data_IF_571358685138
#
_entry.id   IF_571358685138
#
_cell.length_a   1.000
_cell.length_b   1.000
_cell.length_c   1.000
_cell.angle_alpha   90.00
_cell.angle_beta   90.00
_cell.angle_gamma   90.00
#
_symmetry.space_group_name_H-M   'P 1'
#
loop_
_entity.id
_entity.type
_entity.pdbx_description
1 polymer ?
#
# COMPACT_ATOMS: atom_id res chain seq x y z
N UNK A 1 3.05 19.27 25.04
CA UNK A 1 1.91 18.55 24.92
C UNK A 1 2.01 17.27 25.18
N UNK A 2 1.91 16.81 26.48
CA UNK A 2 2.65 15.46 27.01
C UNK A 2 1.34 14.79 26.61
N UNK A 3 0.99 13.88 25.55
CA UNK A 3 0.66 12.97 25.38
C UNK A 3 1.01 11.85 26.38
N UNK A 4 -0.17 11.59 27.18
CA UNK A 4 0.10 10.42 28.15
C UNK A 4 0.78 8.75 27.42
N UNK A 5 1.63 8.35 27.77
CA UNK A 5 3.06 7.96 27.21
C UNK A 5 1.78 6.66 26.69
N UNK A 6 1.16 6.05 26.90
CA UNK A 6 -0.49 4.88 26.39
C UNK A 6 -0.65 5.15 25.48
N UNK A 7 -1.35 6.76 25.40
CA UNK A 7 -1.77 7.22 23.74
C UNK A 7 -1.17 7.16 22.99
N UNK A 8 0.53 7.46 23.61
CA UNK A 8 0.95 7.63 22.49
C UNK A 8 1.75 6.42 21.49
N UNK A 9 1.40 4.91 22.46
CA UNK A 9 1.61 3.81 22.01
C UNK A 9 0.68 3.80 20.89
N UNK A 10 -0.22 3.86 21.55
CA UNK A 10 -1.81 3.20 20.68
C UNK A 10 -1.94 4.07 19.39
N UNK A 11 -1.40 5.33 19.28
CA UNK A 11 -1.50 5.79 17.75
C UNK A 11 -0.49 5.18 17.26
N UNK A 12 0.78 4.85 17.43
CA UNK A 12 1.62 4.57 16.96
C UNK A 12 1.17 2.95 16.14
N UNK A 13 0.55 1.96 17.23
CA UNK A 13 0.12 0.95 16.32
C UNK A 13 -1.14 1.22 15.12
N UNK A 14 -1.77 1.99 15.72
CA UNK A 14 -3.18 3.02 14.47
C UNK A 14 -2.50 2.91 13.34
N UNK A 15 -1.34 4.03 13.45
CA UNK A 15 -0.44 4.54 12.10
C UNK A 15 -0.19 3.40 11.33
N UNK A 16 0.30 2.51 12.35
CA UNK A 16 0.71 1.39 11.76
C UNK A 16 -0.07 0.17 10.83
N UNK A 17 -1.09 0.34 11.39
CA UNK A 17 -2.06 -0.51 11.05
C UNK A 17 -2.95 0.05 9.86
N UNK A 18 -2.68 1.71 9.89
CA UNK A 18 -2.95 2.54 8.07
C UNK A 18 -2.39 1.98 7.50
N UNK A 19 -0.77 1.63 7.57
CA UNK A 19 -0.14 1.06 6.30
C UNK A 19 -0.67 -0.34 6.04
N UNK A 20 -1.47 -1.24 6.46
CA UNK A 20 -2.01 -2.05 5.91
C UNK A 20 -3.38 -1.71 4.74
N UNK A 21 -4.14 -1.05 5.60
CA UNK A 21 -5.16 -0.36 4.81
C UNK A 21 -4.95 0.50 3.46
N UNK A 22 -3.73 1.44 3.79
CA UNK A 22 -3.40 2.03 2.36
C UNK A 22 -3.00 1.03 1.28
N UNK A 23 -2.19 0.34 1.64
CA UNK A 23 -1.80 -1.09 0.41
C UNK A 23 -2.99 -1.16 0.20
N UNK A 24 -4.03 -2.45 1.18
CA UNK A 24 -5.42 -2.97 0.44
C UNK A 24 -6.12 -1.52 -0.67
N UNK A 25 -6.32 -0.51 0.04
CA UNK A 25 -6.97 0.63 -0.59
C UNK A 25 -6.54 1.39 -1.76
N UNK A 26 -5.38 1.12 -2.37
CA UNK A 26 -4.41 1.63 -3.60
C UNK A 26 -5.07 0.25 -4.20
N UNK A 27 -5.07 -0.73 -3.78
CA UNK A 27 -5.03 -1.87 -5.13
C UNK A 27 -6.86 -1.84 -5.29
N UNK A 28 -7.58 -1.48 -4.78
CA UNK A 28 -8.96 -2.18 -4.74
C UNK A 28 -9.25 -1.58 -5.90
N UNK A 29 -9.13 -0.24 -6.19
CA UNK A 29 -10.11 0.33 -7.37
C UNK A 29 -9.04 -0.07 -9.17
N UNK A 30 -8.00 -0.95 -9.15
CA UNK A 30 -7.45 -1.52 -9.77
C UNK A 30 -7.94 -3.11 -9.33
N UNK A 31 -7.96 -3.54 -8.59
CA UNK A 31 -8.57 -4.98 -8.88
C UNK A 31 -10.18 -4.83 -9.17
N UNK A 32 -11.07 -4.11 -8.92
CA UNK A 32 -12.53 -3.83 -9.13
C UNK A 32 -12.44 -4.24 -11.07
N UNK A 33 -11.67 -3.21 -11.61
CA UNK A 33 -11.61 -3.29 -12.64
C UNK A 33 -10.97 -4.67 -13.42
N UNK A 34 -10.38 -5.28 -13.10
CA UNK A 34 -9.65 -7.02 -13.36
C UNK A 34 -10.54 -7.62 -13.03
N UNK A 35 -11.36 -7.65 -11.77
CA UNK A 35 -12.21 -8.40 -11.34
C UNK A 35 -13.12 -8.98 -12.13
N UNK A 36 -13.36 -8.79 -13.30
CA UNK A 36 -14.53 -10.07 -14.22
C UNK A 36 -13.59 -10.72 -14.12
N UNK A 37 -11.75 -11.24 -14.47
CA UNK A 37 -11.15 -12.17 -14.21
C UNK A 37 -11.29 -13.33 -12.68
N UNK A 38 -11.17 -14.15 -12.81
CA UNK A 38 -10.98 -14.73 -12.00
C UNK A 38 -9.79 -14.83 -10.81
N UNK A 39 -8.50 -14.07 -11.40
CA UNK A 39 -7.37 -13.74 -10.94
C UNK A 39 -7.32 -12.33 -10.36
N UNK A 40 -7.94 -11.53 -11.01
CA UNK A 40 -8.53 -10.07 -10.05
C UNK A 40 -9.39 -10.19 -8.72
N UNK A 41 -10.40 -11.29 -8.90
CA UNK A 41 -10.83 -11.39 -7.37
C UNK A 41 -10.14 -12.27 -6.75
N UNK A 42 -9.28 -13.28 -7.14
CA UNK A 42 -8.24 -14.00 -5.79
C UNK A 42 -7.00 -13.03 -5.32
N UNK A 43 -6.61 -12.15 -5.99
CA UNK A 43 -5.62 -11.00 -5.29
C UNK A 43 -6.39 -9.95 -5.02
N UNK A 44 -8.26 -9.45 -5.06
CA UNK A 44 -8.34 -8.74 -4.18
C UNK A 44 -8.55 -9.33 -2.97
N UNK A 45 -8.86 -10.54 -3.01
CA UNK A 45 -9.58 -11.19 -1.64
C UNK A 45 -8.16 -11.72 -0.80
N UNK A 46 -7.23 -12.28 -1.64
CA UNK A 46 -5.90 -12.06 -1.34
C UNK A 46 -5.14 -11.10 -0.30
N UNK A 47 -5.24 -9.74 -1.30
CA UNK A 47 -4.35 -8.63 -0.84
C UNK A 47 -5.54 -7.79 0.71
N UNK A 48 -6.68 -7.89 0.65
CA UNK A 48 -7.70 -7.53 2.11
C UNK A 48 -7.60 -8.71 3.29
N UNK A 49 -7.58 -10.11 2.50
CA UNK A 49 -7.25 -11.23 3.85
C UNK A 49 -5.99 -10.81 4.31
N UNK A 50 -4.87 -10.81 3.64
CA UNK A 50 -3.63 -10.52 4.03
C UNK A 50 -3.48 -9.01 4.98
N UNK A 51 -4.01 -7.90 4.60
CA UNK A 51 -4.48 -6.47 5.87
C UNK A 51 -4.72 -6.92 6.98
N UNK A 52 -6.18 -7.67 6.47
CA UNK A 52 -6.70 -8.55 8.28
C UNK A 52 -5.93 -8.75 9.12
N UNK A 53 -5.11 -9.79 8.31
CA UNK A 53 -4.28 -10.75 9.13
C UNK A 53 -3.21 -9.91 10.00
N UNK A 54 -2.20 -9.08 8.69
CA UNK A 54 -1.37 -8.25 9.30
C UNK A 54 -1.58 -7.03 10.09
N UNK A 55 -3.39 -6.84 10.24
CA UNK A 55 -3.81 -5.48 11.80
C UNK A 55 -3.96 -6.30 12.39
N UNK A 56 -4.98 -7.53 12.58
CA UNK A 56 -4.68 -8.52 13.55
C UNK A 56 -3.31 -8.95 14.34
N UNK A 57 -2.11 -9.49 13.59
CA UNK A 57 -1.21 -9.36 14.38
C UNK A 57 -0.64 -8.24 14.70
N UNK A 58 -0.87 -7.33 14.09
CA UNK A 58 -0.25 -6.02 14.86
C UNK A 58 -0.88 -5.51 16.21
N UNK A 59 -2.08 -5.61 16.37
CA UNK A 59 -2.89 -5.76 17.25
C UNK A 59 -2.73 -6.47 18.46
N UNK A 60 -2.64 -7.56 18.08
CA UNK A 60 -1.98 -8.73 19.62
C UNK A 60 -0.44 -8.03 19.96
N UNK A 61 0.41 -7.80 18.94
CA UNK A 61 1.77 -8.40 18.98
C UNK A 61 2.48 -6.68 18.91
N UNK A 62 1.53 -5.08 19.12
CA UNK A 62 2.03 -4.30 19.11
C UNK A 62 3.10 -4.31 18.06
N UNK A 63 4.39 -3.02 18.59
CA UNK A 63 5.70 -2.86 17.85
C UNK A 63 6.95 -3.55 18.39
N UNK A 64 6.21 -4.56 18.91
CA UNK A 64 7.52 -5.68 19.42
C UNK A 64 8.37 -6.20 18.33
N UNK A 65 7.83 -6.38 17.12
CA UNK A 65 8.80 -7.00 15.86
C UNK A 65 8.49 -5.58 14.62
N UNK A 66 9.17 -4.90 14.88
CA UNK A 66 9.04 -3.69 13.73
C UNK A 66 9.67 -4.41 12.30
N UNK A 67 10.35 -5.07 12.37
CA UNK A 67 10.65 -5.87 10.92
C UNK A 67 9.90 -6.65 10.35
N UNK A 68 9.31 -7.72 11.10
CA UNK A 68 8.31 -8.54 10.46
C UNK A 68 7.50 -7.44 9.83
N UNK A 69 7.15 -6.51 10.91
CA UNK A 69 5.64 -5.50 10.11
C UNK A 69 6.37 -4.50 8.75
N UNK A 70 7.64 -4.87 8.51
CA UNK A 70 8.14 -3.61 7.51
C UNK A 70 8.53 -4.77 6.27
N UNK A 71 8.42 -6.05 6.61
CA UNK A 71 8.41 -7.17 5.37
C UNK A 71 7.09 -7.59 5.14
N UNK A 72 6.55 -7.92 5.80
CA UNK A 72 4.66 -8.51 5.43
C UNK A 72 4.25 -6.81 4.76
N UNK A 73 4.57 -5.95 4.91
CA UNK A 73 4.40 -4.66 3.87
C UNK A 73 4.89 -5.03 2.86
N UNK A 74 6.15 -4.98 2.14
CA UNK A 74 6.96 -5.11 1.37
C UNK A 74 6.13 -6.37 0.40
N UNK A 75 6.05 -7.05 1.25
CA UNK A 75 5.77 -8.52 0.67
C UNK A 75 4.14 -8.67 0.02
N UNK A 76 3.13 -7.50 0.48
CA UNK A 76 1.64 -7.46 0.13
C UNK A 76 1.99 -6.53 -0.67
N UNK A 77 2.50 -5.46 -0.95
CA UNK A 77 2.43 -4.08 -1.65
C UNK A 77 3.70 -4.92 -3.02
N UNK A 78 4.57 -6.58 -3.33
CA UNK A 78 4.70 -6.60 -4.00
C UNK A 78 3.74 -7.60 -4.97
N UNK A 79 2.57 -7.83 -4.58
CA UNK A 79 1.41 -8.89 -5.21
C UNK A 79 1.23 -8.20 -6.58
N UNK A 80 1.36 -7.20 -6.79
CA UNK A 80 0.68 -6.04 -7.35
C UNK A 80 1.34 -6.28 -9.10
N UNK A 81 2.52 -6.96 -8.91
CA UNK A 81 3.29 -7.94 -10.07
C UNK A 81 2.59 -8.45 -10.79
N UNK A 82 1.31 -9.36 -9.89
CA UNK A 82 0.44 -10.49 -10.53
C UNK A 82 -0.76 -9.59 -11.41
N UNK A 83 -0.70 -8.29 -10.83
CA UNK A 83 -2.16 -7.62 -12.03
C UNK A 83 -1.67 -6.73 -13.15
N UNK A 84 -0.01 -6.78 -13.05
CA UNK A 84 0.33 -5.33 -14.36
C UNK A 84 -0.07 -6.35 -15.43
N UNK A 85 -0.22 -7.57 -15.90
CA UNK A 85 -0.17 -7.82 -17.07
C UNK A 85 -2.33 -7.98 -17.82
N UNK A 86 -2.97 -8.44 -16.65
CA UNK A 86 -4.13 -7.85 -16.50
C UNK A 86 -4.45 -6.39 -16.49
N UNK A 87 -4.28 -5.87 -15.90
CA UNK A 87 -4.44 -4.20 -16.11
C UNK A 87 -3.91 -3.47 -17.31
N UNK A 88 -2.91 -3.74 -17.52
CA UNK A 88 -2.08 -3.73 -19.11
C UNK A 88 -3.27 -4.01 -20.21
N UNK A 89 -3.86 -4.98 -20.19
CA UNK A 89 -4.63 -5.38 -20.98
C UNK A 89 -6.17 -4.71 -20.91
N UNK A 90 -6.26 -4.09 -19.77
CA UNK A 90 -7.17 -3.45 -19.73
C UNK A 90 -7.57 -2.05 -19.81
N UNK A 91 -6.58 -1.61 -19.27
CA UNK A 91 -6.02 -0.36 -19.19
C UNK A 91 -5.46 0.53 -20.12
N UNK A 92 -4.13 -0.12 -20.85
CA UNK A 92 -3.30 -0.06 -21.12
C UNK A 92 -2.04 0.23 -20.71
N UNK A 93 -0.92 1.07 -21.00
CA UNK A 93 0.58 1.20 -20.43
C UNK A 93 0.41 2.29 -19.54
N UNK A 94 -0.01 3.58 -19.72
CA UNK A 94 0.05 4.74 -19.13
C UNK A 94 -0.24 4.20 -17.47
N UNK A 95 -1.28 3.89 -17.65
CA UNK A 95 -1.76 3.98 -15.68
C UNK A 95 -0.71 2.41 -15.25
N UNK A 96 -0.30 1.72 -15.75
CA UNK A 96 0.38 0.27 -15.89
C UNK A 96 1.88 1.45 -15.30
N UNK A 97 2.36 1.88 -15.81
CA UNK A 97 3.58 3.14 -15.79
C UNK A 97 3.42 3.69 -14.79
N UNK A 98 2.63 4.28 -14.15
CA UNK A 98 2.05 5.34 -12.93
C UNK A 98 1.92 4.33 -11.67
N UNK A 99 1.01 2.98 -11.78
CA UNK A 99 1.20 2.67 -10.74
C UNK A 99 2.81 1.76 -10.41
N UNK A 100 3.22 1.03 -11.54
CA UNK A 100 4.97 0.55 -11.21
C UNK A 100 5.71 1.76 -10.37
N UNK A 101 5.74 2.82 -11.14
CA UNK A 101 5.97 4.50 -10.59
C UNK A 101 5.59 4.36 -9.05
N UNK A 102 4.70 4.17 -8.81
CA UNK A 102 4.06 4.23 -7.55
C UNK A 102 4.93 3.57 -6.27
N UNK A 103 4.95 1.88 -7.08
CA UNK A 103 5.26 1.04 -6.12
C UNK A 103 6.99 0.85 -5.84
N UNK A 104 7.52 1.38 -6.70
CA UNK A 104 8.95 1.48 -6.97
C UNK A 104 9.41 2.79 -5.32
N UNK A 105 8.36 3.76 -6.06
CA UNK A 105 8.43 5.07 -4.40
C UNK A 105 8.38 4.53 -3.01
N UNK A 106 6.86 3.42 -3.70
CA UNK A 106 6.77 3.05 -1.77
C UNK A 106 7.89 2.02 -1.29
N UNK A 107 8.76 1.28 -2.26
CA UNK A 107 9.89 0.39 -1.90
C UNK A 107 10.96 1.32 -1.74
N UNK A 108 11.59 2.37 -2.10
CA UNK A 108 12.53 3.28 -1.78
C UNK A 108 11.93 4.03 -1.01
N UNK A 109 11.08 4.52 -0.31
CA UNK A 109 10.47 4.84 1.04
C UNK A 109 11.31 4.10 1.93
N UNK A 110 10.57 2.52 2.32
CA UNK A 110 11.06 1.64 3.16
C UNK A 110 12.11 1.95 3.36
N UNK A 111 13.50 2.16 2.78
CA UNK A 111 14.56 1.88 2.90
C UNK A 111 14.90 2.65 4.06
N UNK A 112 14.25 4.28 4.10
CA UNK A 112 14.30 5.29 4.99
C UNK A 112 13.77 5.14 6.14
N UNK A 113 12.86 4.21 6.35
CA UNK A 113 11.89 3.72 7.34
C UNK A 113 12.94 3.47 8.67
N UNK A 114 13.91 2.55 8.39
CA UNK A 114 14.14 1.97 9.83
C UNK A 114 16.18 2.98 9.74
N UNK A 115 15.93 3.87 9.12
CA UNK A 115 17.66 4.49 9.20
C UNK A 115 17.62 5.40 9.99
N UNK A 116 17.79 5.30 11.42
CA UNK A 116 18.07 5.95 12.80
C UNK A 116 18.89 6.85 12.63
N UNK A 117 19.88 6.75 11.82
CA UNK A 117 21.01 7.77 11.77
C UNK A 117 20.82 8.83 10.96
N UNK A 118 20.14 8.90 9.81
CA UNK A 118 19.66 10.25 9.28
C UNK A 118 18.61 11.01 9.45
N UNK A 119 18.89 12.34 10.09
CA UNK A 119 18.02 13.22 10.49
C UNK A 119 16.55 13.40 9.65
N UNK A 120 15.37 13.16 10.22
CA UNK A 120 14.00 12.77 9.64
C UNK A 120 14.06 11.99 8.23
N UNK A 121 14.76 10.81 8.65
CA UNK A 121 14.67 9.43 8.46
C UNK A 121 12.65 9.42 7.88
N UNK A 122 12.08 9.76 9.06
CA UNK A 122 10.69 9.11 9.33
C UNK A 122 10.15 10.37 7.99
N UNK A 123 10.21 11.66 8.26
CA UNK A 123 9.53 12.40 7.04
C UNK A 123 10.01 12.19 5.97
N UNK A 124 11.38 11.77 5.37
CA UNK A 124 11.88 11.10 4.07
C UNK A 124 11.10 10.59 3.79
N UNK A 125 10.67 9.10 4.51
CA UNK A 125 9.63 8.15 4.43
C UNK A 125 8.48 8.47 3.94
N UNK A 126 8.10 9.67 5.05
CA UNK A 126 6.62 10.32 4.04
C UNK A 126 6.28 10.58 2.99
N UNK A 127 7.34 11.49 2.47
CA UNK A 127 7.82 12.33 0.92
C UNK A 127 7.58 11.20 0.03
N UNK A 128 8.24 9.83 -0.05
CA UNK A 128 7.92 9.07 -0.47
C UNK A 128 6.74 8.49 -0.74
N UNK A 129 6.00 7.78 0.40
CA UNK A 129 4.50 7.11 0.29
C UNK A 129 3.60 8.25 -0.55
N UNK A 130 4.17 9.72 0.28
CA UNK A 130 3.09 10.98 -0.66
C UNK A 130 3.50 10.52 -2.04
N UNK A 131 4.56 10.60 -2.89
CA UNK A 131 4.95 10.68 -4.39
C UNK A 131 4.49 9.24 -4.81
N UNK A 132 4.50 7.95 -4.11
CA UNK A 132 4.10 6.69 -4.13
C UNK A 132 2.12 6.97 -4.58
N UNK A 133 2.08 7.19 -3.24
CA UNK A 133 0.17 7.51 -3.27
C UNK A 133 -0.23 8.72 -4.51
N UNK A 134 0.51 9.39 -4.81
CA UNK A 134 -0.05 10.58 -6.00
C UNK A 134 0.08 9.81 -7.02
N UNK A 135 1.47 9.35 -7.38
CA UNK A 135 1.06 8.05 -8.57
C UNK A 135 0.13 7.20 -8.80
N UNK A 136 -0.55 6.39 -7.96
CA UNK A 136 -1.76 5.87 -7.63
C UNK A 136 -3.13 6.20 -7.87
N UNK A 137 -3.29 7.43 -6.93
CA UNK A 137 -4.08 8.44 -7.50
C UNK A 137 -4.43 9.01 -8.58
N UNK A 138 -3.33 9.54 -9.55
CA UNK A 138 -3.59 9.95 -11.00
C UNK A 138 -3.90 8.54 -11.62
N UNK A 139 -3.00 7.63 -11.83
CA UNK A 139 -3.83 5.99 -12.37
C UNK A 139 -5.25 6.02 -12.22
N UNK A 140 -6.08 6.02 -10.66
CA UNK A 140 -7.44 6.04 -10.40
C UNK A 140 -8.03 7.11 -11.23
N UNK A 141 -7.63 8.19 -10.91
CA UNK A 141 -8.67 9.27 -11.50
C UNK A 141 -8.08 9.45 -12.94
N UNK A 142 -7.69 9.61 -13.63
CA UNK A 142 -7.38 9.58 -14.77
C UNK A 142 -7.40 8.50 -16.41
N UNK A 143 -7.36 7.31 -15.46
CA UNK A 143 -7.68 5.79 -15.96
C UNK A 143 -9.10 5.02 -15.60
N UNK A 144 -8.18 4.56 -14.02
CA UNK A 144 -9.68 3.77 -13.62
C UNK A 144 -10.95 3.83 -13.55
N UNK A 145 -11.21 5.59 -13.07
CA UNK A 145 -12.82 5.62 -12.55
C UNK A 145 -13.23 6.06 -14.34
N UNK A 146 -12.51 6.74 -15.14
CA UNK A 146 -13.17 6.95 -16.62
C UNK A 146 -13.90 5.18 -17.47
N UNK A 147 -12.63 4.73 -17.33
CA UNK A 147 -13.03 2.89 -17.90
C UNK A 147 -14.81 2.79 -16.73
N UNK A 148 -14.29 2.65 -15.60
CA UNK A 148 -15.28 2.07 -14.98
C UNK A 148 -16.92 2.70 -15.50
N UNK A 149 -16.66 3.92 -15.71
CA UNK A 149 -17.60 4.82 -16.33
C UNK A 149 -18.24 3.91 -17.55
N UNK A 150 -17.41 3.35 -18.34
CA UNK A 150 -18.14 2.84 -19.88
C UNK A 150 -18.15 1.29 -19.52
N UNK A 151 -18.24 0.92 -18.39
CA UNK A 151 -18.50 -0.67 -18.02
C UNK A 151 -20.09 -0.68 -18.28
#
# INVERSE_FOLDING_TARGET
SAVAPEHKKFLQIVDHCCIYLLIAGSYTPFGIVIAGGSLGRVLLVGIWTFAVVGIALKLIFGNRYPIISVTSYLIMGWLGVFAVQPLFVALGGVPVALAVAGGIAYSLGVIFFPWTSIRHHHAIFHVFVMAGSIFHYLAVVLYVVPQAANL
#
